data_IF_579489155632
#
_entry.id   IF_579489155632
#
_cell.length_a   1.000
_cell.length_b   1.000
_cell.length_c   1.000
_cell.angle_alpha   90.00
_cell.angle_beta   90.00
_cell.angle_gamma   90.00
#
_symmetry.space_group_name_H-M   'P 1'
#
loop_
_entity.id
_entity.type
_entity.pdbx_description
1 polymer ?
#
# COMPACT_ATOMS: atom_id res chain seq x y z
N UNK A 1 -42.41 14.44 18.02
CA UNK A 1 -43.43 15.04 17.89
C UNK A 1 -44.66 14.47 17.59
N UNK A 2 -46.18 14.85 17.89
CA UNK A 2 -47.39 14.10 18.35
C UNK A 2 -48.06 15.11 17.15
N UNK A 3 -48.35 14.80 16.13
CA UNK A 3 -49.35 15.68 15.24
C UNK A 3 -50.69 14.79 15.13
N UNK A 4 -51.01 13.73 16.01
CA UNK A 4 -52.56 13.49 16.56
C UNK A 4 -53.52 14.80 17.18
N UNK A 5 -54.52 15.12 16.06
CA UNK A 5 -55.51 16.01 16.03
C UNK A 5 -55.17 17.21 15.27
N UNK A 6 -54.37 17.36 14.97
CA UNK A 6 -54.03 18.35 13.82
C UNK A 6 -54.27 18.53 12.19
N UNK A 7 -54.63 19.94 12.09
CA UNK A 7 -55.29 20.21 11.00
C UNK A 7 -54.61 20.45 9.57
N UNK A 8 -54.74 19.95 8.66
CA UNK A 8 -54.31 19.55 7.43
C UNK A 8 -54.60 19.99 6.27
N UNK A 9 -53.85 20.66 5.16
CA UNK A 9 -54.95 20.68 3.71
C UNK A 9 -54.12 19.66 2.45
N UNK A 10 -54.41 18.86 2.49
CA UNK A 10 -53.92 18.32 1.32
C UNK A 10 -54.48 18.67 -0.14
N UNK A 11 -53.77 18.62 -1.37
CA UNK A 11 -53.45 19.65 -2.28
C UNK A 11 -55.19 19.09 -3.25
N UNK A 12 -55.59 18.22 -3.38
CA UNK A 12 -56.32 17.17 -3.37
C UNK A 12 -57.57 16.92 -2.85
N UNK A 13 -57.60 16.45 -1.87
CA UNK A 13 -58.74 15.91 -0.65
C UNK A 13 -59.31 17.17 -0.07
N UNK A 14 -59.04 18.11 0.21
CA UNK A 14 -59.07 19.15 0.96
C UNK A 14 -58.66 19.04 2.34
N UNK A 15 -59.84 19.98 3.27
CA UNK A 15 -58.45 19.32 4.50
C UNK A 15 -59.12 18.57 5.62
N UNK A 16 -58.20 18.09 5.99
CA UNK A 16 -58.35 16.74 6.97
C UNK A 16 -57.59 17.33 8.51
N UNK A 17 -58.24 16.28 9.17
CA UNK A 17 -57.34 16.01 10.68
C UNK A 17 -56.22 14.64 10.87
N UNK A 18 -55.38 14.92 11.48
CA UNK A 18 -54.06 13.52 11.23
C UNK A 18 -54.89 12.72 12.41
N UNK A 19 -55.17 11.32 12.46
CA UNK A 19 -55.76 10.50 13.35
C UNK A 19 -54.76 9.39 13.92
N UNK A 20 -53.92 9.24 13.14
CA UNK A 20 -52.57 8.25 13.28
C UNK A 20 -51.32 8.50 12.88
N UNK A 21 -50.52 8.45 13.44
CA UNK A 21 -48.93 8.89 12.82
C UNK A 21 -48.09 7.85 13.66
N UNK A 22 -47.22 7.33 12.78
CA UNK A 22 -46.13 6.56 13.23
C UNK A 22 -44.82 7.04 12.12
N UNK A 23 -43.35 6.40 12.47
CA UNK A 23 -42.26 6.66 11.68
C UNK A 23 -41.98 7.18 10.00
N UNK A 24 -43.05 5.79 10.06
CA UNK A 24 -42.64 5.70 8.32
C UNK A 24 -44.27 6.48 7.44
N UNK A 25 -45.17 6.56 8.32
CA UNK A 25 -46.62 6.74 7.67
C UNK A 25 -47.84 7.73 8.65
N UNK A 26 -48.70 8.71 7.52
CA UNK A 26 -49.59 9.52 8.44
C UNK A 26 -50.93 8.70 8.18
N UNK A 27 -51.89 8.65 8.69
CA UNK A 27 -53.29 8.73 8.16
C UNK A 27 -53.67 9.94 8.55
N UNK A 28 -54.45 10.29 8.36
CA UNK A 28 -55.66 11.44 7.67
C UNK A 28 -56.79 11.55 7.16
N UNK A 29 -57.65 11.80 8.32
CA UNK A 29 -59.12 11.76 8.66
C UNK A 29 -59.60 12.62 7.42
N UNK A 30 -60.44 12.63 6.46
CA UNK A 30 -60.81 13.93 5.27
C UNK A 30 -62.43 13.35 5.38
N UNK A 31 -63.40 14.85 4.73
CA UNK A 31 -64.95 14.39 4.91
C UNK A 31 -65.57 13.31 4.56
N UNK A 32 -64.59 12.23 4.31
CA UNK A 32 -65.84 11.16 3.69
C UNK A 32 -64.57 9.64 4.17
N UNK A 33 -63.62 10.05 3.84
CA UNK A 33 -62.21 8.68 3.91
C UNK A 33 -61.23 9.46 4.94
N UNK A 34 -60.69 7.73 5.38
CA UNK A 34 -59.05 7.99 5.96
C UNK A 34 -58.24 7.47 5.05
N UNK A 35 -57.25 8.45 4.96
CA UNK A 35 -55.97 8.08 3.84
C UNK A 35 -54.79 8.27 4.72
N UNK A 36 -53.87 6.98 4.34
CA UNK A 36 -52.75 6.75 4.53
C UNK A 36 -51.12 7.40 3.75
N UNK A 37 -50.91 8.04 4.29
CA UNK A 37 -49.21 8.47 3.38
C UNK A 37 -48.21 8.20 3.67
N UNK A 38 -46.99 8.31 3.07
CA UNK A 38 -46.07 8.11 3.64
C UNK A 38 -45.12 9.60 4.39
N UNK A 39 -45.00 9.26 5.42
CA UNK A 39 -43.72 10.17 5.98
C UNK A 39 -42.84 10.49 6.29
N UNK A 40 -41.76 11.28 6.12
CA UNK A 40 -42.28 13.37 6.39
C UNK A 40 -42.70 13.30 4.41
N UNK A 41 -41.97 12.42 3.59
CA UNK A 41 -42.56 12.81 2.48
C UNK A 41 -43.68 13.26 1.92
N UNK A 42 -44.88 13.51 2.34
CA UNK A 42 -46.16 13.61 2.04
C UNK A 42 -46.39 15.36 2.05
N UNK A 43 -45.55 15.75 3.15
CA UNK A 43 -45.09 16.92 3.45
C UNK A 43 -44.01 17.89 2.85
N UNK A 44 -45.27 19.29 2.78
CA UNK A 44 -44.66 20.15 1.59
C UNK A 44 -44.20 19.78 -0.08
N UNK A 45 -44.63 18.77 -0.75
CA UNK A 45 -45.33 18.47 -1.86
C UNK A 45 -47.08 17.96 -2.05
N UNK A 46 -47.55 17.71 -1.04
CA UNK A 46 -49.11 17.76 -0.88
C UNK A 46 -50.03 17.68 0.36
N UNK A 47 -48.86 17.99 1.14
CA UNK A 47 -49.82 18.30 2.51
C UNK A 47 -49.19 19.15 3.02
N UNK A 48 -49.51 20.60 3.58
CA UNK A 48 -49.37 21.64 4.42
C UNK A 48 -50.55 21.58 5.59
N UNK A 49 -49.66 21.44 6.93
CA UNK A 49 -49.82 21.52 8.10
C UNK A 49 -50.29 23.00 8.84
N UNK A 50 -51.55 23.47 9.59
CA UNK A 50 -51.51 24.94 9.68
C UNK A 50 -50.95 24.91 10.87
N UNK A 51 -50.04 24.22 11.71
CA UNK A 51 -49.50 24.78 12.92
C UNK A 51 -48.26 24.83 12.39
N UNK A 52 -47.54 26.34 12.51
CA UNK A 52 -46.81 26.47 12.13
C UNK A 52 -45.51 26.16 12.87
N UNK A 53 -45.61 25.60 14.20
CA UNK A 53 -44.50 25.28 15.05
C UNK A 53 -44.12 23.72 14.60
N UNK A 54 -44.96 23.15 14.35
CA UNK A 54 -45.24 21.79 14.15
C UNK A 54 -44.38 21.80 12.01
N UNK A 55 -45.02 22.77 11.79
CA UNK A 55 -44.21 22.67 9.91
C UNK A 55 -42.93 23.00 10.15
N UNK A 56 -42.21 23.54 10.78
CA UNK A 56 -40.98 23.82 10.90
C UNK A 56 -40.34 22.50 11.04
N UNK A 57 -40.76 21.75 12.24
CA UNK A 57 -39.77 20.59 12.78
C UNK A 57 -40.28 19.62 11.68
N UNK A 58 -41.41 19.80 10.84
CA UNK A 58 -41.00 18.88 9.41
C UNK A 58 -39.94 18.65 8.59
N UNK A 59 -40.53 20.46 8.20
CA UNK A 59 -39.83 20.77 7.01
C UNK A 59 -37.70 20.61 7.71
N UNK A 60 -37.34 20.49 8.64
CA UNK A 60 -36.33 19.94 9.52
C UNK A 60 -36.04 19.04 9.45
N UNK A 61 -37.04 17.50 9.09
CA UNK A 61 -36.93 16.46 9.65
C UNK A 61 -36.47 15.76 7.73
N UNK A 62 -37.62 16.83 6.93
CA UNK A 62 -37.51 16.66 5.44
C UNK A 62 -35.99 17.18 4.83
N UNK A 63 -35.39 17.77 4.98
CA UNK A 63 -34.17 18.67 4.92
C UNK A 63 -33.22 17.20 5.25
N UNK A 64 -33.06 17.26 6.85
CA UNK A 64 -32.30 16.01 7.08
C UNK A 64 -32.27 14.39 6.37
N UNK A 65 -33.22 14.24 6.15
CA UNK A 65 -33.54 13.11 5.61
C UNK A 65 -33.05 12.98 3.69
N UNK A 66 -33.24 14.56 2.81
CA UNK A 66 -32.75 14.89 2.15
C UNK A 66 -30.91 14.95 1.79
N UNK A 67 -30.03 15.42 3.10
CA UNK A 67 -29.21 15.63 3.45
C UNK A 67 -28.52 13.76 3.31
N UNK A 68 -29.45 13.30 3.75
CA UNK A 68 -29.16 12.16 4.31
C UNK A 68 -29.12 11.02 3.06
N UNK A 69 -29.76 11.13 2.14
CA UNK A 69 -30.18 10.51 1.11
C UNK A 69 -29.17 10.61 0.05
N UNK A 70 -28.55 12.22 -0.11
CA UNK A 70 -27.44 12.83 -1.02
C UNK A 70 -26.45 12.27 -0.51
N UNK A 71 -26.06 12.15 0.79
CA UNK A 71 -24.75 11.66 1.56
C UNK A 71 -24.88 10.17 0.68
N UNK A 72 -25.45 9.27 1.09
CA UNK A 72 -25.68 8.02 0.81
C UNK A 72 -24.98 7.78 -0.60
N UNK A 73 -26.23 8.24 -1.87
CA UNK A 73 -25.70 8.78 -2.92
C UNK A 73 -24.32 9.28 -3.29
N UNK A 74 -23.29 9.82 -2.57
CA UNK A 74 -22.53 10.45 -3.06
C UNK A 74 -20.84 8.81 -2.65
N UNK A 75 -21.30 8.59 -1.10
CA UNK A 75 -20.74 7.50 -0.97
C UNK A 75 -21.13 6.21 -1.83
N UNK A 76 -22.31 5.83 -2.22
CA UNK A 76 -22.24 5.00 -3.37
C UNK A 76 -21.39 5.34 -4.59
N UNK A 77 -21.51 6.48 -4.82
CA UNK A 77 -20.76 6.90 -6.22
C UNK A 77 -19.23 6.90 -6.09
N UNK A 78 -18.58 7.39 -5.42
CA UNK A 78 -17.05 7.44 -4.25
C UNK A 78 -16.64 6.27 -4.19
N UNK A 79 -18.05 4.64 -3.61
CA UNK A 79 -17.40 3.15 -4.07
C UNK A 79 -17.46 3.11 -5.73
N UNK A 80 -18.28 2.95 -6.18
CA UNK A 80 -18.36 2.77 -7.28
C UNK A 80 -16.93 3.25 -8.09
N UNK A 81 -16.14 4.59 -7.84
CA UNK A 81 -15.66 5.36 -8.55
C UNK A 81 -13.93 4.39 -8.18
N UNK A 82 -13.77 4.31 -6.78
CA UNK A 82 -12.67 3.32 -5.91
C UNK A 82 -12.99 1.43 -6.91
N UNK A 83 -14.23 0.98 -6.85
CA UNK A 83 -14.37 -0.18 -7.39
C UNK A 83 -13.49 -0.11 -9.27
N UNK A 84 -14.03 0.80 -9.53
CA UNK A 84 -13.48 1.03 -11.13
C UNK A 84 -12.15 1.05 -11.33
N UNK A 85 -11.15 2.22 -10.33
CA UNK A 85 -9.60 2.07 -10.27
C UNK A 85 -9.52 0.64 -9.83
N UNK A 86 -10.16 0.45 -8.96
CA UNK A 86 -9.30 -0.79 -8.35
C UNK A 86 -9.03 -2.19 -9.77
N UNK A 87 -9.95 -1.84 -10.27
CA UNK A 87 -10.54 -2.83 -11.61
C UNK A 87 -9.14 -2.75 -12.63
N UNK A 88 -9.02 -1.17 -12.83
CA UNK A 88 -7.81 -0.63 -13.98
C UNK A 88 -6.79 -0.96 -12.98
N UNK A 89 -6.46 -0.86 -11.81
CA UNK A 89 -5.19 -1.11 -11.44
C UNK A 89 -4.75 -3.00 -11.39
N UNK A 90 -5.51 -3.58 -11.20
CA UNK A 90 -5.39 -4.63 -11.40
C UNK A 90 -5.36 -5.03 -12.71
N UNK A 91 -6.34 -4.84 -14.20
CA UNK A 91 -5.80 -5.18 -14.97
C UNK A 91 -4.51 -5.04 -15.98
N UNK A 92 -3.75 -3.43 -15.52
CA UNK A 92 -3.04 -3.50 -15.52
C UNK A 92 -1.56 -3.79 -14.84
N UNK A 93 -1.80 -4.63 -13.75
CA UNK A 93 -1.16 -5.92 -12.90
C UNK A 93 -1.04 -6.33 -13.59
N UNK A 94 -2.11 -7.53 -13.85
CA UNK A 94 -1.92 -8.59 -14.93
C UNK A 94 -1.26 -8.46 -15.64
N UNK A 95 -1.28 -7.38 -16.46
CA UNK A 95 -0.56 -6.96 -17.87
C UNK A 95 0.94 -6.91 -18.17
N UNK A 96 1.50 -6.37 -16.63
CA UNK A 96 2.91 -6.51 -16.32
C UNK A 96 3.20 -7.61 -16.28
N UNK A 97 2.34 -8.47 -15.24
CA UNK A 97 2.93 -9.61 -15.09
C UNK A 97 3.30 -9.96 -16.23
N UNK A 98 1.92 -10.45 -17.17
CA UNK A 98 2.32 -11.66 -18.42
C UNK A 98 3.70 -11.57 -19.71
N UNK A 99 4.50 -9.66 -19.18
CA UNK A 99 4.76 -9.13 -20.20
C UNK A 99 6.66 -9.24 -19.06
N UNK A 100 6.66 -9.38 -18.14
CA UNK A 100 7.75 -9.86 -17.26
C UNK A 100 8.64 -10.48 -17.69
N UNK A 101 10.06 -9.84 -18.01
CA UNK A 101 11.05 -10.66 -18.23
C UNK A 101 12.07 -9.97 -17.00
N UNK A 102 12.88 -11.41 -16.47
CA UNK A 102 14.08 -11.84 -15.91
C UNK A 102 14.85 -9.97 -16.09
N UNK A 103 15.29 -9.27 -15.28
CA UNK A 103 16.21 -8.82 -15.57
C UNK A 103 17.28 -9.40 -15.18
N UNK A 104 19.04 -9.43 -15.07
CA UNK A 104 19.89 -10.02 -14.57
C UNK A 104 20.67 -8.50 -13.35
N UNK A 105 20.07 -7.72 -13.38
CA UNK A 105 20.01 -6.73 -12.04
C UNK A 105 18.89 -6.16 -11.92
N UNK A 106 18.06 -7.34 -10.92
CA UNK A 106 16.69 -7.02 -10.99
C UNK A 106 16.80 -6.67 -9.03
N UNK A 107 17.85 -6.81 -8.46
CA UNK A 107 17.77 -6.51 -7.17
C UNK A 107 18.07 -5.26 -6.54
N UNK A 108 17.78 -4.71 -5.19
CA UNK A 108 18.38 -3.37 -5.10
C UNK A 108 18.88 -3.53 -3.71
N UNK A 109 20.15 -2.56 -3.55
CA UNK A 109 20.78 -2.62 -2.39
C UNK A 109 20.45 -1.40 -2.11
N UNK A 110 20.33 -0.87 -0.49
CA UNK A 110 19.62 0.04 -0.13
C UNK A 110 20.70 0.63 1.13
N UNK A 111 21.07 1.97 0.85
CA UNK A 111 22.28 2.59 2.12
C UNK A 111 20.97 3.19 3.02
N UNK A 112 20.61 2.49 4.42
CA UNK A 112 20.15 2.74 5.78
C UNK A 112 21.32 3.84 6.51
N UNK A 113 20.80 5.17 6.54
CA UNK A 113 21.50 5.84 7.74
C UNK A 113 20.94 5.42 9.44
N UNK A 114 21.34 5.96 10.09
CA UNK A 114 21.12 5.39 11.90
C UNK A 114 20.01 5.39 11.88
N UNK A 115 18.76 6.10 11.44
CA UNK A 115 17.40 6.58 11.75
C UNK A 115 16.93 5.48 11.19
N UNK A 116 17.19 5.33 9.99
CA UNK A 116 16.50 4.66 8.83
C UNK A 116 16.69 2.95 8.83
N UNK A 117 17.69 2.76 9.74
CA UNK A 117 17.82 1.22 10.07
C UNK A 117 16.62 0.53 10.98
N UNK A 118 16.32 1.21 11.89
CA UNK A 118 15.48 0.87 12.99
C UNK A 118 13.98 0.64 12.08
N UNK A 119 13.47 1.98 11.55
CA UNK A 119 12.51 1.76 10.92
C UNK A 119 12.31 0.76 9.79
N UNK A 120 13.51 0.70 8.97
CA UNK A 120 13.69 -0.54 7.92
C UNK A 120 13.24 -2.01 8.37
N UNK A 121 14.10 -2.05 9.24
CA UNK A 121 13.96 -3.40 9.94
C UNK A 121 12.72 -3.55 10.62
N UNK A 122 12.58 -2.82 11.26
CA UNK A 122 11.15 -3.29 11.69
C UNK A 122 10.19 -3.17 11.27
N UNK A 123 9.71 -2.35 10.15
CA UNK A 123 8.30 -1.90 9.39
C UNK A 123 8.67 -3.16 8.09
N UNK A 124 9.99 -3.48 7.76
CA UNK A 124 10.29 -4.35 6.58
C UNK A 124 10.05 -3.54 5.42
N UNK A 125 10.36 -2.11 5.00
CA UNK A 125 10.03 -1.80 4.19
C UNK A 125 10.77 -0.20 4.56
N UNK A 126 11.48 0.31 2.96
CA UNK A 126 12.65 1.15 2.29
C UNK A 126 11.57 1.95 1.58
N UNK A 127 11.84 3.62 1.71
CA UNK A 127 11.32 4.52 0.80
C UNK A 127 12.44 4.73 -0.26
N UNK A 128 12.12 4.97 -1.50
CA UNK A 128 13.17 5.41 -2.36
C UNK A 128 13.77 6.31 -2.84
N UNK A 129 13.90 7.21 -1.75
CA UNK A 129 13.66 8.98 -2.07
C UNK A 129 12.95 9.72 -2.89
N UNK A 130 13.44 10.67 -3.22
CA UNK A 130 12.86 11.59 -4.41
C UNK A 130 13.39 12.14 -5.14
N UNK A 131 12.99 12.34 -6.31
CA UNK A 131 13.46 12.55 -7.76
C UNK A 131 14.42 14.01 -7.20
N UNK A 132 15.17 15.17 -7.36
CA UNK A 132 16.30 15.69 -6.73
C UNK A 132 16.09 16.88 -7.81
N UNK A 133 16.24 16.96 -8.69
CA UNK A 133 15.78 17.89 -10.32
C UNK A 133 14.79 17.53 -11.54
N UNK A 134 14.51 18.28 -12.03
CA UNK A 134 13.33 18.36 -13.43
C UNK A 134 12.25 19.01 -12.36
N UNK A 135 11.49 18.49 -13.84
CA UNK A 135 9.80 18.95 -13.65
C UNK A 135 9.22 17.83 -12.47
N UNK A 136 9.81 16.80 -12.40
CA UNK A 136 9.08 15.91 -10.87
C UNK A 136 10.13 15.84 -10.27
N UNK A 137 10.49 16.98 -9.76
CA UNK A 137 11.52 17.33 -8.51
C UNK A 137 10.56 16.80 -7.26
N UNK A 138 10.64 16.13 -6.25
CA UNK A 138 9.68 16.09 -4.70
C UNK A 138 9.66 14.67 -5.11
N UNK A 139 8.76 14.54 -6.38
CA UNK A 139 7.84 13.08 -6.45
C UNK A 139 8.77 11.87 -6.00
N UNK A 140 8.40 10.80 -5.40
CA UNK A 140 9.20 9.46 -5.19
C UNK A 140 9.58 9.04 -6.49
N UNK A 141 10.99 8.38 -6.46
CA UNK A 141 11.66 7.39 -7.59
C UNK A 141 10.87 6.35 -7.86
N UNK A 142 10.88 6.06 -8.57
CA UNK A 142 10.48 4.39 -8.67
C UNK A 142 11.32 3.44 -8.98
N UNK A 143 11.19 2.75 -8.36
CA UNK A 143 11.95 1.04 -8.45
C UNK A 143 11.54 0.41 -9.58
N UNK A 144 11.70 0.84 -11.22
CA UNK A 144 11.26 0.21 -12.18
C UNK A 144 11.47 -1.02 -12.40
N UNK A 145 12.78 -1.25 -11.86
CA UNK A 145 13.28 -2.83 -12.32
C UNK A 145 12.88 -3.83 -10.96
N UNK A 146 12.23 -3.21 -9.97
CA UNK A 146 11.80 -4.41 -8.66
C UNK A 146 10.75 -4.71 -9.16
N UNK A 147 10.47 -6.20 -8.44
CA UNK A 147 9.01 -6.99 -9.25
C UNK A 147 9.35 -8.29 -8.33
N UNK A 148 8.01 -9.13 -8.04
CA UNK A 148 8.31 -9.90 -6.90
C UNK A 148 9.45 -10.89 -7.26
N UNK A 149 10.06 -11.31 -7.62
CA UNK A 149 11.31 -11.96 -8.05
C UNK A 149 12.69 -10.91 -7.00
N UNK A 150 12.27 -9.93 -6.63
CA UNK A 150 13.57 -9.17 -6.58
C UNK A 150 13.39 -9.08 -4.61
N UNK A 151 14.93 -8.84 -4.87
CA UNK A 151 14.72 -8.26 -2.94
C UNK A 151 15.96 -7.04 -2.91
N UNK A 152 15.59 -6.94 -1.37
CA UNK A 152 15.94 -5.32 -1.29
C UNK A 152 17.12 -6.03 0.18
N UNK A 153 18.34 -6.00 -0.46
CA UNK A 153 19.48 -5.45 0.66
C UNK A 153 19.90 -4.61 1.40
N UNK A 154 20.10 -4.90 2.74
CA UNK A 154 19.91 -3.11 3.67
C UNK A 154 21.20 -3.65 4.43
N UNK A 155 21.76 -2.50 3.83
CA UNK A 155 23.27 -1.93 4.38
C UNK A 155 23.89 -0.67 5.16
N UNK A 156 24.26 -1.10 6.16
CA UNK A 156 24.89 0.45 6.67
C UNK A 156 26.26 0.91 6.41
N UNK A 157 26.55 1.96 6.73
CA UNK A 157 27.79 2.55 6.81
C UNK A 157 28.31 3.36 8.16
N UNK A 158 28.84 3.02 9.22
CA UNK A 158 29.10 4.12 10.27
C UNK A 158 29.79 5.36 9.73
N UNK A 159 29.67 6.75 10.25
CA UNK A 159 30.41 7.63 9.39
C UNK A 159 31.95 7.80 9.22
N UNK A 160 32.04 7.24 10.43
CA UNK A 160 33.73 7.07 10.89
C UNK A 160 34.50 5.81 10.22
N UNK A 161 33.83 5.13 9.86
CA UNK A 161 33.87 3.52 8.96
C UNK A 161 34.36 3.83 7.47
N UNK A 162 35.26 3.29 6.48
CA UNK A 162 35.68 3.39 5.23
C UNK A 162 34.70 2.90 4.39
N UNK A 163 34.36 2.95 2.98
CA UNK A 163 33.64 2.21 2.07
C UNK A 163 33.60 0.97 1.79
N UNK A 164 34.80 0.56 2.36
CA UNK A 164 34.94 -1.06 1.89
C UNK A 164 34.76 -1.70 3.59
N UNK A 165 34.37 -1.39 4.36
CA UNK A 165 33.93 -1.55 5.40
C UNK A 165 32.27 -2.08 5.75
N UNK A 166 31.53 -1.57 4.17
CA UNK A 166 30.17 -1.77 4.62
C UNK A 166 29.88 -2.56 4.73
N UNK A 167 28.83 -2.78 6.29
CA UNK A 167 28.48 -3.89 5.97
C UNK A 167 26.86 -4.44 5.71
N UNK A 168 26.35 -5.37 5.43
CA UNK A 168 24.91 -6.01 5.02
C UNK A 168 24.74 -6.07 6.50
N UNK A 169 23.10 -6.04 7.01
CA UNK A 169 22.63 -5.91 8.16
C UNK A 169 20.98 -6.24 7.75
N UNK A 170 20.78 -6.92 6.49
CA UNK A 170 19.31 -7.66 6.42
C UNK A 170 19.05 -7.45 4.99
N UNK A 171 18.01 -8.65 5.00
CA UNK A 171 17.47 -8.93 3.18
C UNK A 171 15.92 -9.03 3.77
N UNK A 172 15.71 -8.56 2.56
CA UNK A 172 14.14 -9.20 2.31
C UNK A 172 13.65 -9.28 1.13
N UNK A 173 12.73 -10.27 0.37
CA UNK A 173 12.37 -10.29 -0.87
C UNK A 173 10.92 -9.50 -0.73
N UNK A 174 11.01 -8.12 -1.79
CA UNK A 174 9.94 -7.32 -2.11
C UNK A 174 8.55 -8.30 -1.99
N UNK A 175 7.38 -7.48 -1.81
CA UNK A 175 5.72 -7.89 -1.45
C UNK A 175 5.63 -8.85 -2.82
N UNK A 176 4.83 -9.72 -2.93
CA UNK A 176 4.30 -11.01 -3.61
C UNK A 176 3.56 -10.01 -5.15
N UNK A 177 2.89 -8.75 -4.59
CA UNK A 177 2.14 -8.22 -5.40
C UNK A 177 2.87 -7.06 -5.80
N UNK A 178 4.31 -6.71 -5.54
CA UNK A 178 4.98 -5.61 -5.83
C UNK A 178 5.48 -5.51 -7.70
N UNK A 179 4.96 -4.25 -8.28
CA UNK A 179 5.80 -4.19 -9.53
C UNK A 179 6.05 -2.22 -9.52
N UNK A 180 7.28 -1.90 -9.59
CA UNK A 180 8.17 -1.26 -9.39
C UNK A 180 7.71 -0.40 -9.87
N UNK A 181 7.21 -0.53 -11.41
CA UNK A 181 6.87 0.65 -12.35
C UNK A 181 5.79 1.32 -11.72
N UNK A 182 4.85 0.50 -11.23
CA UNK A 182 3.12 1.13 -10.36
C UNK A 182 3.51 1.57 -9.19
N UNK A 183 4.62 1.82 -8.89
CA UNK A 183 5.15 2.38 -7.38
C UNK A 183 4.70 4.04 -7.69
N UNK A 184 4.40 4.68 -6.96
CA UNK A 184 3.79 6.15 -6.79
C UNK A 184 4.11 6.17 -5.86
N UNK A 185 4.20 6.09 -4.74
CA UNK A 185 4.56 6.61 -3.68
C UNK A 185 5.75 6.21 -2.88
N UNK A 186 6.68 5.67 -3.79
CA UNK A 186 8.09 5.25 -3.39
C UNK A 186 8.77 3.78 -2.12
N UNK A 187 7.39 3.54 -1.91
CA UNK A 187 7.75 2.77 -0.72
C UNK A 187 7.59 1.07 -1.36
N UNK A 188 8.42 0.98 -0.30
CA UNK A 188 8.85 -0.91 -1.36
C UNK A 188 8.96 -1.82 -0.12
N UNK A 189 7.49 -2.33 0.59
CA UNK A 189 7.32 -3.22 1.11
C UNK A 189 7.87 -4.55 1.05
N UNK A 190 7.95 -5.27 1.99
CA UNK A 190 8.72 -6.54 1.85
C UNK A 190 7.58 -7.91 1.90
N UNK A 191 8.00 -8.88 0.94
CA UNK A 191 7.42 -10.23 1.63
C UNK A 191 6.90 -10.85 2.14
N UNK A 192 5.42 -11.07 3.04
CA UNK A 192 5.43 -11.30 4.27
C UNK A 192 6.14 -12.85 4.87
N UNK A 193 7.00 -13.50 4.07
CA UNK A 193 7.79 -14.37 4.64
C UNK A 193 9.57 -14.10 4.51
N UNK A 194 10.30 -13.90 3.65
CA UNK A 194 11.14 -13.71 3.46
C UNK A 194 11.48 -12.71 3.79
N UNK A 195 12.53 -12.48 5.15
CA UNK A 195 12.91 -11.54 5.74
C UNK A 195 13.79 -11.73 6.88
N UNK A 196 15.37 -11.45 6.48
CA UNK A 196 16.19 -11.74 7.59
C UNK A 196 16.80 -10.49 7.98
N UNK A 197 16.86 -10.31 9.37
CA UNK A 197 18.03 -9.20 10.33
C UNK A 197 18.74 -10.46 10.41
N UNK A 198 20.03 -9.51 10.47
CA UNK A 198 20.96 -9.93 10.85
C UNK A 198 21.90 -9.46 12.10
N UNK A 199 22.51 -10.22 13.49
CA UNK A 199 22.80 -9.69 14.19
C UNK A 199 24.16 -8.96 14.20
N UNK A 200 24.67 -8.29 15.03
CA UNK A 200 25.60 -7.38 14.82
C UNK A 200 27.29 -8.17 14.27
N UNK A 201 27.05 -9.22 14.74
CA UNK A 201 28.35 -10.24 14.79
C UNK A 201 28.16 -10.62 13.18
N UNK A 202 27.03 -10.96 12.85
CA UNK A 202 27.23 -12.13 11.36
C UNK A 202 27.11 -10.70 10.48
N UNK A 203 26.22 -9.54 10.68
CA UNK A 203 26.81 -8.45 10.19
C UNK A 203 28.41 -7.98 9.82
N UNK A 204 29.29 -8.27 11.00
CA UNK A 204 30.41 -7.78 10.84
C UNK A 204 31.42 -8.65 9.71
N UNK A 205 30.78 -9.89 9.35
CA UNK A 205 31.29 -11.25 8.68
C UNK A 205 30.75 -10.65 7.02
N UNK A 206 29.73 -10.02 7.48
CA UNK A 206 29.09 -9.59 5.20
C UNK A 206 29.78 -8.30 5.34
N UNK A 207 30.73 -8.07 4.81
CA UNK A 207 30.86 -7.01 3.67
C UNK A 207 30.49 -7.00 2.32
N UNK A 208 29.53 -6.40 2.10
CA UNK A 208 28.90 -5.85 1.02
C UNK A 208 29.98 -5.88 -0.17
N UNK A 209 30.87 -5.29 -0.19
CA UNK A 209 32.10 -4.88 -1.42
C UNK A 209 32.44 -6.37 -1.73
N UNK A 210 32.77 -7.55 -1.08
CA UNK A 210 33.14 -9.05 -1.07
C UNK A 210 32.27 -9.37 -2.22
N UNK A 211 30.93 -8.62 -2.87
CA UNK A 211 30.26 -9.67 -3.91
C UNK A 211 30.10 -8.66 -4.87
N UNK A 212 30.06 -6.95 -4.29
CA UNK A 212 29.55 -5.85 -5.43
C UNK A 212 30.92 -5.63 -6.19
N UNK A 213 30.42 -5.17 -7.76
CA UNK A 213 31.87 -4.82 -8.00
C UNK A 213 31.23 -3.68 -9.12
N UNK A 214 31.73 -2.63 -9.68
CA UNK A 214 31.08 -1.99 -10.77
C UNK A 214 31.95 -2.08 -11.67
N UNK A 215 31.63 -2.66 -12.94
CA UNK A 215 32.13 -2.91 -13.96
C UNK A 215 32.44 -1.86 -14.85
N UNK A 216 32.06 -0.65 -14.60
CA UNK A 216 33.16 0.33 -15.39
C UNK A 216 33.99 1.07 -14.77
N UNK A 217 34.38 0.81 -13.18
CA UNK A 217 35.55 0.89 -12.50
C UNK A 217 35.48 -0.65 -11.29
N UNK A 218 36.32 -1.71 -11.79
CA UNK A 218 36.46 -2.42 -11.02
C UNK A 218 36.84 -1.97 -9.86
N UNK A 219 37.77 -1.10 -9.55
CA UNK A 219 38.60 -1.10 -8.56
C UNK A 219 38.30 -0.05 -7.83
N UNK A 220 37.41 0.54 -7.87
CA UNK A 220 37.00 1.63 -7.16
C UNK A 220 35.77 1.19 -6.32
N UNK A 221 35.95 0.99 -4.90
CA UNK A 221 35.31 1.02 -3.91
C UNK A 221 34.85 2.07 -3.77
N UNK A 222 33.64 2.45 -3.82
CA UNK A 222 32.63 3.80 -3.90
C UNK A 222 31.35 3.56 -4.07
N UNK A 223 30.57 4.34 -3.46
CA UNK A 223 28.96 4.47 -3.06
C UNK A 223 28.84 5.36 -3.92
N UNK A 224 29.10 6.79 -3.95
CA UNK A 224 29.00 7.98 -5.10
C UNK A 224 27.64 8.61 -4.18
N UNK A 225 26.51 9.40 -4.82
CA UNK A 225 25.16 9.28 -4.54
C UNK A 225 24.22 8.31 -4.92
N UNK A 226 23.20 8.82 -4.39
CA UNK A 226 21.92 7.96 -4.51
C UNK A 226 21.45 7.04 -2.83
N UNK A 227 20.41 6.89 -2.02
CA UNK A 227 20.47 5.83 -1.54
C UNK A 227 19.83 4.65 -1.82
N UNK A 228 19.87 4.20 -3.30
CA UNK A 228 19.65 2.91 -3.01
C UNK A 228 20.46 2.75 -4.97
N UNK A 229 21.16 1.23 -5.06
CA UNK A 229 21.55 0.79 -6.53
C UNK A 229 21.06 -0.26 -6.86
N UNK A 230 20.84 -0.74 -8.14
CA UNK A 230 20.69 -1.97 -8.76
C UNK A 230 21.80 -2.83 -8.71
N UNK A 231 21.16 -4.18 -8.70
CA UNK A 231 22.88 -5.42 -8.65
C UNK A 231 22.17 -6.50 -9.22
N UNK A 232 23.03 -7.21 -9.84
CA UNK A 232 22.94 -8.50 -9.82
C UNK A 232 22.23 -9.59 -9.29
N UNK A 233 21.19 -10.23 -9.81
CA UNK A 233 20.55 -11.48 -8.98
C UNK A 233 21.39 -12.64 -8.44
N UNK A 234 23.04 -12.63 -8.96
CA UNK A 234 23.79 -13.79 -8.63
C UNK A 234 24.54 -13.42 -7.63
N UNK A 235 24.51 -11.55 -7.30
CA UNK A 235 25.55 -11.69 -5.91
C UNK A 235 24.67 -11.77 -4.84
N UNK A 236 22.99 -11.06 -4.76
CA UNK A 236 22.33 -11.55 -4.11
C UNK A 236 21.67 -13.22 -3.51
N UNK A 237 22.15 -13.97 -4.71
CA UNK A 237 22.49 -15.56 -4.51
C UNK A 237 23.47 -15.84 -3.48
N UNK A 238 24.70 -15.38 -3.79
CA UNK A 238 25.58 -15.59 -2.97
C UNK A 238 25.64 -15.27 -1.60
N UNK A 239 25.49 -14.20 -1.31
CA UNK A 239 24.54 -13.43 -0.16
C UNK A 239 23.63 -13.71 0.42
N UNK A 240 23.05 -14.42 0.10
CA UNK A 240 22.14 -15.82 1.14
C UNK A 240 22.59 -16.91 1.20
N UNK A 241 23.26 -17.40 0.28
CA UNK A 241 23.86 -18.78 0.56
C UNK A 241 25.14 -18.36 1.97
N UNK A 242 25.71 -17.44 1.83
CA UNK A 242 26.85 -17.15 3.12
C UNK A 242 26.22 -16.68 4.48
N UNK A 243 24.77 -16.06 4.41
CA UNK A 243 23.73 -15.80 5.67
C UNK A 243 23.18 -17.50 5.96
N UNK A 244 23.19 -18.32 5.13
CA UNK A 244 23.07 -19.67 5.61
C UNK A 244 24.25 -20.56 6.73
N UNK A 245 25.18 -19.76 5.78
CA UNK A 245 26.36 -20.90 6.14
C UNK A 245 26.57 -19.83 8.01
N UNK A 246 26.17 -18.79 8.18
CA UNK A 246 26.27 -18.08 9.38
C UNK A 246 25.00 -18.26 10.35
N UNK A 247 24.27 -18.90 9.57
CA UNK A 247 23.16 -18.75 11.33
C UNK A 247 23.28 -20.37 11.57
N UNK A 248 23.29 -20.15 13.31
CA UNK A 248 23.66 -21.26 14.08
C UNK A 248 22.05 -21.51 14.68
N UNK A 249 21.35 -20.86 14.64
CA UNK A 249 19.84 -21.12 15.20
C UNK A 249 19.34 -21.71 14.36
N UNK A 250 18.68 -22.84 14.24
CA UNK A 250 17.85 -23.82 13.35
C UNK A 250 17.04 -23.31 12.59
N UNK A 251 16.02 -22.77 12.97
CA UNK A 251 14.97 -21.85 12.34
C UNK A 251 15.45 -20.89 11.68
N UNK A 252 16.02 -20.20 12.01
CA UNK A 252 16.61 -18.79 11.25
C UNK A 252 17.12 -19.56 10.19
N UNK A 253 18.06 -20.46 9.98
CA UNK A 253 19.07 -21.31 9.33
C UNK A 253 17.97 -21.89 8.41
N UNK A 254 17.11 -22.48 8.56
CA UNK A 254 15.76 -23.23 7.69
C UNK A 254 15.34 -22.12 6.81
N UNK A 255 14.83 -20.63 7.68
CA UNK A 255 14.49 -19.49 6.46
C UNK A 255 15.08 -19.36 5.76
N UNK A 256 16.71 -18.98 6.06
CA UNK A 256 17.42 -18.59 5.12
C UNK A 256 17.69 -19.53 3.57
N UNK A 257 17.52 -21.14 3.86
CA UNK A 257 17.45 -21.74 3.17
C UNK A 257 16.08 -21.62 2.50
N UNK A 258 15.05 -21.61 2.86
CA UNK A 258 13.55 -21.82 2.21
C UNK A 258 13.82 -19.98 1.11
N UNK A 259 14.53 -19.03 2.00
CA UNK A 259 14.44 -17.90 1.29
C UNK A 259 15.38 -18.00 -0.01
N UNK A 260 16.98 -18.28 0.11
CA UNK A 260 17.66 -18.80 -1.29
C UNK A 260 17.10 -19.33 -1.58
N UNK A 261 16.26 -20.91 -1.78
CA UNK A 261 15.69 -21.45 -2.51
C UNK A 261 14.42 -21.09 -3.27
N UNK A 262 13.91 -19.98 -2.55
CA UNK A 262 12.72 -19.61 -3.23
C UNK A 262 13.37 -18.33 -4.09
N UNK A 263 14.38 -17.28 -3.75
CA UNK A 263 14.57 -16.66 -4.75
C UNK A 263 15.41 -17.06 -5.84
N UNK A 264 16.11 -18.13 -5.76
CA UNK A 264 16.97 -18.44 -7.03
C UNK A 264 15.97 -19.54 -7.98
N UNK A 265 14.79 -20.13 -7.32
CA UNK A 265 13.48 -20.33 -8.08
C UNK A 265 13.13 -19.15 -8.81
N UNK A 266 12.52 -18.40 -8.68
CA UNK A 266 12.08 -16.88 -9.45
C UNK A 266 13.09 -16.40 -9.85
N UNK A 267 14.14 -16.08 -9.39
CA UNK A 267 15.71 -16.04 -10.34
C UNK A 267 15.76 -17.11 -11.50
N UNK A 268 15.36 -18.23 -11.81
CA UNK A 268 15.98 -19.06 -12.67
C UNK A 268 17.49 -19.29 -12.31
N UNK A 269 17.91 -19.22 -11.02
CA UNK A 269 19.35 -19.55 -10.68
C UNK A 269 19.43 -20.88 -10.41
N UNK A 270 20.55 -22.02 -10.76
CA UNK A 270 20.77 -23.24 -10.68
C UNK A 270 22.22 -22.92 -9.76
N UNK A 271 21.74 -23.82 -8.14
CA UNK A 271 21.82 -23.33 -6.67
C UNK A 271 23.30 -23.79 -6.91
N UNK A 272 23.69 -25.01 -7.55
CA UNK A 272 24.50 -25.25 -7.82
C UNK A 272 25.87 -24.80 -9.05
N UNK A 273 25.64 -24.11 -9.46
CA UNK A 273 26.26 -23.62 -10.47
C UNK A 273 26.89 -21.93 -10.19
N UNK A 274 26.49 -21.51 -8.79
CA UNK A 274 26.40 -20.61 -8.46
C UNK A 274 28.12 -19.99 -8.17
N UNK A 275 28.64 -19.14 -9.02
CA UNK A 275 30.08 -18.75 -8.33
C UNK A 275 30.56 -17.91 -6.96
N UNK A 276 31.24 -18.67 -6.84
CA UNK A 276 32.15 -17.71 -5.21
C UNK A 276 31.68 -15.97 -5.50
N UNK A 277 31.67 -15.64 -4.60
CA UNK A 277 32.25 -14.15 -4.64
C UNK A 277 33.42 -12.97 -4.90
N UNK A 278 33.23 -12.65 -6.12
CA UNK A 278 34.37 -11.65 -6.81
C UNK A 278 33.90 -10.08 -7.03
N UNK A 279 33.76 -9.77 -5.90
CA UNK A 279 33.47 -8.25 -5.58
C UNK A 279 34.54 -7.54 -5.85
N UNK A 280 34.59 -5.98 -5.42
CA UNK A 280 35.91 -5.28 -5.35
C UNK A 280 37.08 -5.55 -4.20
N UNK A 281 36.71 -6.53 -3.10
CA UNK A 281 37.66 -6.68 -2.17
C UNK A 281 38.00 -8.11 -2.77
N UNK A 282 37.54 -9.60 -3.31
CA UNK A 282 38.10 -10.43 -3.88
C UNK A 282 39.01 -9.98 -4.92
N UNK A 283 38.79 -8.84 -5.45
CA UNK A 283 39.96 -8.57 -6.78
C UNK A 283 41.77 -8.48 -6.35
N UNK A 284 41.51 -8.22 -5.20
CA UNK A 284 42.62 -7.15 -4.44
C UNK A 284 43.87 -8.40 -4.53
#
# INVERSE_FOLDING_TARGET
MNLINKKVTHKQFGEGSIVNQNDTSVEIHFESENKRFVFPDVFGKHLKLHDTTDAKLIDEIIQEKEMKQKEEELKKEEDKELHRKKLVLRWEHEKLMKNHKLHPESQMVFWCDTEEQSDALSEWKVFSGEIKSGNNKGNPNKPIRLHQNSAVLLTRRDASMSEEDRQIIGVYMVHEDFIGKLCEDGEIPAHSKYRIQLSEQESNELLFWNYYVNGNSPEKVSWKTGKYRYFENLWLAQILLDIISLKTDPEEKELASQFFNHFCKMNQIAAQELPEPNGALMRV
#
